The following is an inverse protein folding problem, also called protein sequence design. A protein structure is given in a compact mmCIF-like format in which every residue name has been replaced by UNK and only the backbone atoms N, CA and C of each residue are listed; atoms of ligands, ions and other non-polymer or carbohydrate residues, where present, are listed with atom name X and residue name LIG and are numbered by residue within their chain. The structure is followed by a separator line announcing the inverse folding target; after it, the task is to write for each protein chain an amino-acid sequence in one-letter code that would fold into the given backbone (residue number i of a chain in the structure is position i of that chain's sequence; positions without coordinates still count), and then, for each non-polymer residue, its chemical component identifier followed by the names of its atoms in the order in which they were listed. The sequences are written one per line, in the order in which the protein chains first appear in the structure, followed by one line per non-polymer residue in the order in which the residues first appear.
data_IF_723345906731
#
_entry.id   IF_723345906731
#
_cell.length_a   1.000
_cell.length_b   1.000
_cell.length_c   1.000
_cell.angle_alpha   90.00
_cell.angle_beta   90.00
_cell.angle_gamma   90.00
#
_symmetry.space_group_name_H-M   'P 1'
#
loop_
_entity.id
_entity.type
_entity.pdbx_description
1 polymer ?
#
# COMPACT_ATOMS: atom_id res chain seq x y z
N UNK A 1 -3.89 -9.08 10.98
CA UNK A 1 -4.72 -9.88 10.10
C UNK A 1 -3.92 -9.70 9.19
N UNK A 2 -3.28 -11.49 8.71
CA UNK A 2 -3.13 -11.69 7.06
C UNK A 2 -3.84 -11.49 5.95
N UNK A 3 -3.56 -10.55 4.83
CA UNK A 3 -4.14 -10.52 3.90
C UNK A 3 -3.92 -11.68 2.79
N UNK A 4 -4.47 -12.81 3.13
CA UNK A 4 -4.53 -13.80 2.28
C UNK A 4 -5.03 -13.23 0.67
N UNK A 5 -3.80 -13.37 -0.12
CA UNK A 5 -4.03 -12.83 -1.82
C UNK A 5 -4.10 -14.18 -2.55
N UNK A 6 -5.33 -14.05 -3.33
CA UNK A 6 -5.84 -14.97 -4.21
C UNK A 6 -5.26 -14.42 -5.26
N UNK A 7 -5.14 -15.56 -6.45
CA UNK A 7 -5.09 -15.72 -7.70
C UNK A 7 -5.72 -14.31 -8.59
N UNK A 8 -6.85 -13.97 -8.09
CA UNK A 8 -7.40 -12.80 -8.92
C UNK A 8 -6.90 -11.66 -8.51
N UNK A 9 -6.35 -12.12 -7.23
CA UNK A 9 -5.50 -10.26 -6.34
C UNK A 9 -4.51 -10.47 -7.40
N UNK A 10 -3.26 -11.57 -7.37
CA UNK A 10 -2.52 -10.87 -7.82
C UNK A 10 -2.71 -10.86 -9.39
N UNK A 11 -3.44 -10.95 -9.89
CA UNK A 11 -4.47 -10.40 -11.56
C UNK A 11 -4.52 -9.27 -11.71
N UNK A 12 -5.31 -8.59 -10.53
CA UNK A 12 -5.36 -7.14 -10.32
C UNK A 12 -3.67 -6.32 -10.20
N UNK A 13 -2.78 -6.95 -9.20
CA UNK A 13 -1.40 -6.47 -8.75
C UNK A 13 -1.12 -6.69 -10.00
N UNK A 14 -0.92 -7.80 -11.02
CA UNK A 14 0.08 -7.85 -11.95
C UNK A 14 -0.19 -7.05 -13.18
N UNK A 15 -1.93 -7.04 -13.46
CA UNK A 15 -1.82 -5.36 -14.23
C UNK A 15 -1.34 -3.78 -13.85
N UNK A 16 -1.20 -4.10 -12.77
CA UNK A 16 -0.82 -2.64 -12.21
C UNK A 16 0.99 -2.60 -12.49
N UNK A 17 1.73 -3.52 -12.80
CA UNK A 17 3.33 -3.71 -12.61
C UNK A 17 3.31 -4.58 -13.54
N UNK A 18 4.68 -4.45 -14.48
CA UNK A 18 5.33 -5.05 -14.86
C UNK A 18 6.37 -5.90 -14.70
N UNK A 19 7.04 -4.93 -13.09
CA UNK A 19 8.25 -5.85 -12.49
C UNK A 19 7.38 -5.25 -10.91
N UNK A 20 7.31 -6.55 -9.79
CA UNK A 20 6.60 -6.53 -8.84
C UNK A 20 7.88 -7.27 -7.93
N UNK A 21 8.12 -6.37 -6.73
CA UNK A 21 8.91 -6.91 -5.50
C UNK A 21 7.91 -7.04 -4.49
N UNK A 22 7.91 -8.18 -3.71
CA UNK A 22 7.25 -8.46 -2.38
C UNK A 22 8.52 -8.10 -1.38
N UNK A 23 8.17 -7.80 -0.18
CA UNK A 23 8.98 -7.36 0.76
C UNK A 23 8.52 -8.63 2.01
N UNK A 24 8.95 -8.81 2.81
CA UNK A 24 8.41 -10.01 3.39
C UNK A 24 7.88 -9.23 5.04
N UNK A 25 8.48 -7.94 5.16
CA UNK A 25 7.56 -7.10 6.68
C UNK A 25 8.42 -5.83 6.03
N UNK A 26 7.57 -4.79 6.65
CA UNK A 26 7.34 -3.48 7.07
C UNK A 26 8.72 -3.01 7.27
N UNK A 27 9.75 -3.56 8.22
CA UNK A 27 10.85 -3.18 8.90
C UNK A 27 11.84 -3.14 7.85
N UNK A 28 11.71 -3.74 6.00
CA UNK A 28 12.19 -3.92 5.59
C UNK A 28 11.96 -2.96 4.16
N UNK A 29 10.92 -1.59 4.74
CA UNK A 29 10.50 -0.64 4.21
C UNK A 29 11.69 0.66 4.46
N UNK A 30 13.04 0.84 3.69
CA UNK A 30 14.03 1.90 4.32
C UNK A 30 14.36 2.27 2.72
N UNK A 31 15.51 3.37 3.03
CA UNK A 31 15.73 3.94 1.81
C UNK A 31 16.88 3.14 1.06
N UNK A 32 17.50 2.06 1.20
CA UNK A 32 17.82 0.89 0.17
C UNK A 32 17.22 0.72 -0.84
N UNK A 33 15.91 0.12 0.60
CA UNK A 33 14.95 -1.02 -0.89
C UNK A 33 14.74 0.46 -1.30
N UNK A 34 14.20 1.30 -1.63
CA UNK A 34 13.76 2.05 -2.62
C UNK A 34 14.35 2.98 -3.20
N UNK A 35 15.73 3.21 -2.93
CA UNK A 35 16.82 3.09 -4.18
C UNK A 35 17.35 2.48 -4.99
N UNK A 36 17.05 0.81 -4.16
CA UNK A 36 17.42 -0.22 -5.45
C UNK A 36 16.23 -0.31 -6.11
N UNK A 37 14.65 -0.95 -5.84
CA UNK A 37 13.71 -1.00 -6.56
C UNK A 37 13.21 0.15 -7.50
N UNK A 38 13.74 1.45 -6.88
CA UNK A 38 12.85 2.59 -7.55
C UNK A 38 11.61 2.93 -7.53
N UNK A 39 10.05 2.08 -6.95
CA UNK A 39 9.25 1.95 -7.28
C UNK A 39 8.50 3.25 -7.22
N UNK A 40 7.87 3.46 -8.83
CA UNK A 40 6.77 4.59 -8.72
C UNK A 40 5.15 3.92 -8.13
N UNK A 41 5.06 2.73 -7.68
CA UNK A 41 4.04 2.44 -7.03
C UNK A 41 4.20 1.90 -5.97
N UNK A 42 4.15 1.72 -4.94
CA UNK A 42 3.89 0.62 -3.31
C UNK A 42 2.31 0.50 -3.21
N UNK A 43 2.18 -1.37 -2.98
CA UNK A 43 0.82 -1.61 -2.49
C UNK A 43 1.04 -2.15 -0.80
N UNK A 44 0.31 -1.74 0.00
CA UNK A 44 0.62 -2.57 1.18
C UNK A 44 -1.25 -2.68 1.61
N UNK A 45 -1.53 -3.32 2.79
CA UNK A 45 -2.17 -3.96 3.61
C UNK A 45 -3.00 -2.32 4.60
N UNK A 46 -4.36 -2.26 4.21
CA UNK A 46 -4.84 -1.22 4.92
C UNK A 46 -4.67 -1.22 6.32
N UNK A 47 -4.86 -2.46 6.85
CA UNK A 47 -4.12 -3.39 8.46
C UNK A 47 -3.73 -4.23 7.96
N UNK A 48 -2.29 -4.85 8.66
CA UNK A 48 -1.72 -5.68 9.04
C UNK A 48 -1.58 -6.25 10.39
N UNK A 49 -0.90 -7.48 10.91
CA UNK A 49 -0.74 -7.30 12.15
C UNK A 49 -0.02 -6.33 13.06
N UNK A 50 1.23 -5.74 12.65
CA UNK A 50 1.89 -5.41 13.20
C UNK A 50 2.31 -3.82 12.43
N UNK A 51 1.64 -3.41 11.38
CA UNK A 51 1.52 -1.60 10.98
C UNK A 51 0.01 -1.68 10.83
N UNK A 52 -0.09 -0.71 9.75
CA UNK A 52 -0.93 0.39 9.17
C UNK A 52 -0.29 0.63 7.99
N UNK A 53 -1.66 0.81 6.79
CA UNK A 53 -0.99 1.87 5.89
C UNK A 53 -0.91 3.49 5.89
N UNK A 54 -1.23 3.70 7.25
CA UNK A 54 -0.89 5.28 8.03
C UNK A 54 0.66 5.12 8.25
N UNK A 55 0.99 3.84 8.60
CA UNK A 55 2.66 3.59 9.28
C UNK A 55 3.49 3.53 8.45
N UNK A 56 2.84 2.79 7.09
CA UNK A 56 3.74 2.89 5.51
C UNK A 56 3.87 4.46 4.92
N UNK A 57 2.78 5.43 5.00
CA UNK A 57 2.59 6.06 4.17
C UNK A 57 3.61 7.29 5.10
N UNK A 58 3.72 7.04 6.33
CA UNK A 58 4.54 8.22 7.17
C UNK A 58 6.12 7.94 6.90
N UNK A 59 5.93 6.28 7.10
CA UNK A 59 7.26 6.00 6.34
C UNK A 59 8.19 6.30 4.60
N UNK A 60 7.17 6.34 3.64
CA UNK A 60 7.52 6.76 2.53
C UNK A 60 8.08 8.26 2.70
N UNK A 61 7.10 8.65 3.45
CA UNK A 61 7.37 10.17 3.55
C UNK A 61 8.44 10.61 4.01
N UNK A 62 8.73 10.05 5.27
CA UNK A 62 10.11 10.32 5.55
C UNK A 62 11.14 10.05 4.98
N UNK A 63 11.33 8.64 3.70
CA UNK A 63 12.10 8.36 3.01
C UNK A 63 12.14 9.36 1.69
N UNK A 64 11.26 9.98 1.76
CA UNK A 64 11.35 11.38 0.40
C UNK A 64 10.27 10.59 -0.98
N UNK A 65 10.00 9.25 -0.38
CA UNK A 65 8.65 8.62 -1.53
C UNK A 65 8.02 9.46 -2.56
N UNK A 66 7.66 9.91 -3.71
CA UNK A 66 6.95 10.69 -4.49
C UNK A 66 6.37 9.96 -5.24
N UNK A 67 6.31 8.46 -5.22
CA UNK A 67 5.24 7.81 -5.70
C UNK A 67 4.01 7.51 -5.36
N UNK A 68 2.89 6.78 -5.67
CA UNK A 68 1.61 6.29 -5.35
C UNK A 68 1.42 5.04 -4.47
N UNK A 69 0.93 5.10 -3.07
CA UNK A 69 0.50 4.12 -2.51
C UNK A 69 -0.90 3.97 -2.62
N UNK A 70 -1.20 2.40 -2.37
CA UNK A 70 -1.94 1.48 -3.08
C UNK A 70 -2.27 1.16 -1.53
N UNK A 71 -3.51 1.49 -0.45
CA UNK A 71 -4.12 0.94 0.58
C UNK A 71 -4.62 -0.31 0.26
N UNK A 72 -4.56 -1.41 0.46
CA UNK A 72 -5.31 -2.96 -0.26
C UNK A 72 -5.86 -3.34 0.69
N UNK A 73 -7.43 -3.84 0.47
CA UNK A 73 -8.56 -3.94 1.28
C UNK A 73 -9.01 -5.10 0.87
N UNK A 74 -10.25 -5.76 1.48
CA UNK A 74 -11.13 -6.61 1.47
C UNK A 74 -12.21 -4.86 1.22
N UNK A 75 -13.54 -5.63 0.53
CA UNK A 75 -14.16 -4.03 0.26
C UNK A 75 -15.02 -3.73 1.69
N UNK A 76 -15.44 -2.79 1.78
CA UNK A 76 -15.69 -2.18 2.95
C UNK A 76 -16.85 -1.70 2.67
N UNK A 77 -17.40 -1.77 3.91
CA UNK A 77 -19.04 -1.39 4.41
C UNK A 77 -19.36 0.34 3.92
N UNK A 78 -18.21 1.49 4.32
CA UNK A 78 -18.09 2.38 3.61
C UNK A 78 -16.58 3.08 3.60
N UNK A 79 -16.52 2.54 1.96
CA UNK A 79 -14.92 3.11 1.67
C UNK A 79 -15.13 4.29 1.35
N UNK A 80 -16.06 5.50 1.15
CA UNK A 80 -16.10 6.54 1.06
C UNK A 80 -15.14 6.94 2.38
N UNK A 81 -16.23 6.90 3.52
CA UNK A 81 -15.13 7.48 4.70
C UNK A 81 -13.75 7.08 5.11
N UNK A 82 -13.18 5.68 4.56
CA UNK A 82 -12.49 5.27 4.73
C UNK A 82 -11.59 6.23 3.96
N UNK A 83 -11.45 6.45 2.45
CA UNK A 83 -10.55 7.22 1.78
C UNK A 83 -10.72 8.90 2.38
N UNK A 84 -11.88 9.21 3.05
CA UNK A 84 -11.55 10.65 3.46
C UNK A 84 -10.46 10.98 4.10
N UNK A 85 -10.39 9.28 5.75
CA UNK A 85 -9.37 9.50 6.64
C UNK A 85 -8.24 9.40 6.05
N UNK A 86 -8.18 8.66 5.18
CA UNK A 86 -6.73 8.70 4.86
C UNK A 86 -6.42 9.69 3.76
N UNK A 87 -7.03 10.21 3.22
CA UNK A 87 -6.86 11.79 2.33
C UNK A 87 -6.34 12.82 3.93
N UNK A 88 -7.08 12.80 4.89
CA UNK A 88 -6.54 13.47 5.73
C UNK A 88 -5.44 13.29 6.93
N UNK A 89 -5.20 12.16 6.89
CA UNK A 89 -3.88 11.51 7.71
C UNK A 89 -2.80 11.36 6.75
N UNK A 90 -2.81 11.21 5.50
CA UNK A 90 -1.68 11.03 4.69
C UNK A 90 -1.45 12.00 3.50
N UNK A 91 -1.44 13.33 3.72
CA UNK A 91 -1.28 14.63 3.06
C UNK A 91 0.17 14.45 2.48
N UNK A 92 1.09 14.34 3.14
CA UNK A 92 2.42 14.23 2.34
C UNK A 92 2.52 12.91 1.37
N UNK A 93 1.53 12.01 1.19
CA UNK A 93 1.75 11.21 0.04
C UNK A 93 0.34 10.76 -0.96
N UNK A 94 0.39 10.40 -2.23
CA UNK A 94 -0.66 10.23 -2.71
C UNK A 94 -0.51 8.89 -2.51
N UNK A 95 -1.66 8.87 -2.06
CA UNK A 95 -2.47 7.86 -1.20
C UNK A 95 -3.89 7.32 -1.97
N UNK A 96 -4.49 6.43 -2.22
CA UNK A 96 -5.52 5.79 -3.21
C UNK A 96 -6.08 4.14 -2.54
N UNK A 97 -7.18 4.01 -2.13
CA UNK A 97 -8.05 2.68 -1.69
C UNK A 97 -8.07 1.99 -3.13
N UNK A 98 -7.35 0.50 -2.85
CA UNK A 98 -7.71 -0.50 -3.98
C UNK A 98 -8.39 -1.17 -2.79
N UNK A 99 -10.12 -1.77 -3.53
CA UNK A 99 -10.80 -3.15 -2.95
C UNK A 99 -10.19 -4.49 -3.49
N UNK A 100 -10.10 -5.43 -2.88
CA UNK A 100 -9.83 -6.33 -3.83
C UNK A 100 -11.22 -7.08 -4.10
N UNK A 101 -11.70 -7.52 -5.39
CA UNK A 101 -12.83 -8.50 -5.54
C UNK A 101 -12.87 -9.28 -4.61
N UNK A 102 -14.16 -9.87 -4.37
CA UNK A 102 -14.91 -10.84 -3.33
C UNK A 102 -14.55 -12.05 -3.69
#
# INVERSE_FOLDING_TARGET
MFIELRSADLAVLNEMAENAHILPGFALLDARTLADFRPNIVVAPLWAGDFDIIDVAARLEMLGYRGLLYALTRPLPNSAMVRAELCESCKGINIRLLELPR
#
